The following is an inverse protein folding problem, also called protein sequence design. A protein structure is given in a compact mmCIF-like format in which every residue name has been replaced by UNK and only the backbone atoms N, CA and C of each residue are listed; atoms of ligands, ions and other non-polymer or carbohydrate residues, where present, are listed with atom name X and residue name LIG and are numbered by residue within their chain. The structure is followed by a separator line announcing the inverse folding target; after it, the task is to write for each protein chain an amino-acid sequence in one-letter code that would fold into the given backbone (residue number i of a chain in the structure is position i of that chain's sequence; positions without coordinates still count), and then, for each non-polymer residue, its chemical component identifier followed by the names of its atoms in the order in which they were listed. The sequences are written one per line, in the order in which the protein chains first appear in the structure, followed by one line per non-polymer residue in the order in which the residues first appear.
data_IF_367061972276
#
_entry.id   IF_367061972276
#
_cell.length_a   1.000
_cell.length_b   1.000
_cell.length_c   1.000
_cell.angle_alpha   90.00
_cell.angle_beta   90.00
_cell.angle_gamma   90.00
#
_symmetry.space_group_name_H-M   'P 1'
#
loop_
_entity.id
_entity.type
_entity.pdbx_description
1 polymer ?
#
# COMPACT_ATOMS: atom_id res chain seq x y z
N UNK A 1 -23.53 -40.17 19.15
CA UNK A 1 -23.45 -41.80 18.62
C UNK A 1 -23.04 -40.89 16.90
N UNK A 2 -21.42 -41.17 16.83
CA UNK A 2 -20.88 -41.31 15.08
C UNK A 2 -19.36 -40.79 15.50
N UNK A 3 -19.12 -42.00 15.51
CA UNK A 3 -17.19 -41.96 15.47
C UNK A 3 -16.98 -42.19 13.91
N UNK A 4 -15.94 -41.18 13.53
CA UNK A 4 -15.41 -41.16 12.23
C UNK A 4 -14.04 -41.95 12.40
N UNK A 5 -13.92 -42.96 11.93
CA UNK A 5 -12.80 -43.82 11.52
C UNK A 5 -11.40 -43.00 11.15
N UNK A 6 -9.84 -42.96 12.12
CA UNK A 6 -8.71 -42.82 11.36
C UNK A 6 -7.93 -44.08 11.25
N UNK A 7 -7.49 -43.99 10.68
CA UNK A 7 -6.58 -45.30 10.20
C UNK A 7 -5.16 -45.34 10.68
N UNK A 8 -4.85 -46.23 11.80
CA UNK A 8 -3.19 -46.39 12.35
C UNK A 8 -2.29 -46.52 11.30
N UNK A 9 -0.39 -45.80 11.24
CA UNK A 9 0.23 -46.48 10.75
C UNK A 9 1.40 -46.67 11.41
N UNK A 10 1.33 -48.15 11.32
CA UNK A 10 2.48 -49.21 11.95
C UNK A 10 3.82 -49.58 10.97
N UNK A 11 5.40 -48.74 11.92
CA UNK A 11 6.36 -48.53 11.67
C UNK A 11 7.15 -50.07 12.02
N UNK A 12 7.55 -51.13 11.42
CA UNK A 12 8.25 -52.55 11.63
C UNK A 12 9.72 -52.01 11.48
N UNK A 13 10.40 -52.39 12.37
CA UNK A 13 12.24 -52.30 11.84
C UNK A 13 12.17 -53.75 12.74
N UNK A 14 13.42 -54.27 11.40
CA UNK A 14 14.24 -55.34 11.89
C UNK A 14 15.00 -55.82 9.99
N UNK A 15 16.09 -56.11 10.92
CA UNK A 15 17.38 -55.61 11.07
C UNK A 15 18.54 -57.36 10.89
N UNK A 16 19.81 -57.09 10.76
CA UNK A 16 20.68 -57.60 10.97
C UNK A 16 21.33 -58.53 9.32
N UNK A 17 22.57 -58.90 9.26
CA UNK A 17 23.40 -58.74 10.19
C UNK A 17 24.87 -58.94 9.41
N UNK A 18 25.84 -58.64 9.96
CA UNK A 18 27.62 -59.77 9.45
C UNK A 18 27.98 -59.90 8.47
N UNK A 19 29.33 -59.48 7.93
CA UNK A 19 30.36 -60.40 8.93
C UNK A 19 31.75 -58.80 8.85
N UNK A 20 32.79 -59.50 9.76
CA UNK A 20 33.98 -58.91 10.54
C UNK A 20 34.62 -59.45 9.41
N UNK A 21 36.19 -58.88 9.24
CA UNK A 21 37.43 -59.18 9.88
C UNK A 21 38.54 -58.51 9.07
N UNK A 22 39.35 -57.92 10.39
CA UNK A 22 40.96 -57.62 10.09
C UNK A 22 42.10 -57.72 9.52
N UNK A 23 43.11 -56.73 9.93
CA UNK A 23 44.40 -56.41 9.39
C UNK A 23 44.51 -55.32 8.05
N UNK A 24 45.48 -54.51 8.70
CA UNK A 24 46.94 -54.21 9.59
C UNK A 24 47.78 -53.67 8.70
N UNK A 25 48.22 -52.66 9.20
CA UNK A 25 49.78 -52.22 8.71
C UNK A 25 49.92 -51.12 7.78
N UNK A 26 50.40 -50.10 8.31
CA UNK A 26 51.59 -49.36 7.46
C UNK A 26 51.91 -49.55 6.45
N UNK A 27 52.23 -47.77 6.29
CA UNK A 27 53.62 -47.14 5.53
C UNK A 27 53.16 -46.32 3.78
N UNK A 28 53.91 -45.04 3.98
CA UNK A 28 54.54 -44.67 2.83
C UNK A 28 54.48 -45.11 2.10
N UNK A 29 54.29 -44.66 0.63
CA UNK A 29 55.03 -43.82 -0.71
C UNK A 29 54.05 -43.22 -1.90
N UNK A 30 55.19 -42.43 -2.32
CA UNK A 30 54.36 -41.17 -3.40
C UNK A 30 54.62 -42.18 -4.51
N UNK A 31 53.99 -42.52 -5.65
CA UNK A 31 54.23 -42.87 -7.26
C UNK A 31 52.94 -41.76 -8.14
N UNK A 32 53.78 -41.23 -8.71
CA UNK A 32 52.83 -40.74 -9.62
C UNK A 32 53.09 -41.22 -11.24
N UNK A 33 51.96 -41.87 -11.22
CA UNK A 33 51.58 -41.98 -13.10
C UNK A 33 50.82 -41.19 -13.65
N UNK A 34 50.66 -40.50 -14.61
CA UNK A 34 50.30 -40.08 -15.72
C UNK A 34 49.37 -41.44 -16.64
N UNK A 35 47.96 -41.19 -16.73
CA UNK A 35 47.20 -41.28 -17.76
C UNK A 35 45.88 -41.67 -18.14
N UNK A 36 45.53 -40.33 -18.53
CA UNK A 36 44.36 -40.72 -19.18
C UNK A 36 42.79 -40.59 -18.30
N UNK A 37 41.79 -39.20 -18.83
CA UNK A 37 40.29 -39.76 -18.32
C UNK A 37 40.31 -37.72 -18.77
N UNK A 38 40.47 -37.99 -20.62
CA UNK A 38 40.26 -36.53 -21.02
C UNK A 38 38.49 -37.05 -21.87
N UNK A 39 37.45 -36.46 -20.93
CA UNK A 39 36.38 -36.53 -21.42
C UNK A 39 35.63 -35.55 -20.08
N UNK A 40 34.47 -35.07 -20.91
CA UNK A 40 33.86 -33.65 -19.99
C UNK A 40 34.90 -32.14 -19.57
N UNK A 41 34.11 -31.86 -21.11
CA UNK A 41 33.88 -30.48 -20.98
C UNK A 41 33.73 -29.56 -22.35
N UNK A 42 32.47 -30.24 -22.87
CA UNK A 42 31.73 -30.00 -24.17
C UNK A 42 30.48 -29.39 -22.99
N UNK A 43 30.73 -28.26 -22.54
CA UNK A 43 29.54 -27.67 -22.12
C UNK A 43 29.05 -26.11 -22.87
N UNK A 44 28.26 -26.81 -23.85
CA UNK A 44 27.79 -25.79 -24.66
C UNK A 44 27.67 -24.02 -23.58
N UNK A 45 28.39 -23.44 -23.87
CA UNK A 45 28.20 -21.71 -23.27
C UNK A 45 27.07 -21.72 -23.92
N UNK A 46 25.35 -21.92 -22.97
CA UNK A 46 24.42 -20.77 -23.24
C UNK A 46 24.96 -19.64 -23.25
N UNK A 47 25.31 -19.00 -24.67
CA UNK A 47 24.91 -17.48 -24.61
C UNK A 47 23.65 -17.43 -23.72
N UNK A 48 23.50 -16.55 -22.60
CA UNK A 48 22.46 -15.89 -21.77
C UNK A 48 22.17 -14.74 -22.32
N UNK A 49 21.79 -14.67 -23.57
CA UNK A 49 21.38 -13.68 -24.37
C UNK A 49 20.37 -12.86 -23.42
N UNK A 50 21.26 -11.76 -23.06
CA UNK A 50 20.58 -10.31 -22.24
C UNK A 50 19.19 -9.87 -23.12
N UNK A 51 18.05 -10.42 -22.59
CA UNK A 51 16.81 -9.95 -22.76
C UNK A 51 17.12 -8.25 -23.48
N UNK A 52 15.82 -7.98 -24.24
CA UNK A 52 15.96 -6.72 -24.50
C UNK A 52 15.83 -5.42 -23.72
N UNK A 53 16.97 -4.72 -23.12
CA UNK A 53 16.69 -3.83 -22.60
C UNK A 53 15.62 -2.51 -22.80
N UNK A 54 14.65 -2.20 -22.15
CA UNK A 54 13.87 -0.86 -22.05
C UNK A 54 14.93 0.30 -22.23
N UNK A 55 14.48 1.26 -23.59
CA UNK A 55 14.78 2.52 -23.32
C UNK A 55 13.74 3.29 -23.13
N UNK A 56 13.64 3.56 -22.49
CA UNK A 56 12.49 4.86 -22.01
C UNK A 56 12.97 5.96 -21.38
N UNK A 57 12.51 7.12 -22.34
CA UNK A 57 12.94 8.05 -21.45
C UNK A 57 11.70 9.19 -21.28
N UNK A 58 11.53 10.63 -20.48
CA UNK A 58 10.66 10.81 -20.39
C UNK A 58 9.55 10.43 -19.76
N UNK A 59 10.15 9.47 -19.14
CA UNK A 59 8.66 8.75 -18.37
C UNK A 59 8.51 9.71 -17.09
N UNK A 60 7.23 10.22 -16.72
CA UNK A 60 6.55 11.15 -15.87
C UNK A 60 5.27 11.33 -16.06
N UNK A 61 4.69 11.50 -14.62
CA UNK A 61 3.79 11.91 -14.59
C UNK A 61 2.93 13.09 -13.79
N UNK A 62 1.73 14.03 -14.75
CA UNK A 62 1.61 15.23 -14.35
C UNK A 62 0.13 15.24 -13.64
N UNK A 63 0.25 15.56 -12.50
CA UNK A 63 -0.92 16.13 -12.09
C UNK A 63 -1.79 17.10 -12.36
N UNK A 64 -3.43 17.07 -12.51
CA UNK A 64 -3.77 18.23 -12.78
C UNK A 64 -5.45 18.43 -11.14
N UNK A 65 -4.50 17.93 -10.07
CA UNK A 65 -4.91 17.71 -9.00
C UNK A 65 -6.02 18.51 -8.65
N UNK A 66 -7.39 17.84 -8.18
CA UNK A 66 -7.14 16.26 -7.87
C UNK A 66 -8.12 15.83 -9.24
N UNK A 67 -8.27 16.26 -10.29
CA UNK A 67 -9.43 15.77 -11.32
C UNK A 67 -8.23 14.84 -12.24
N UNK A 68 -7.34 14.82 -12.84
CA UNK A 68 -6.23 13.50 -13.30
C UNK A 68 -4.97 13.58 -12.94
N UNK A 69 -4.00 12.68 -13.48
CA UNK A 69 -3.39 12.00 -13.99
C UNK A 69 -2.56 11.51 -15.46
N UNK A 70 -1.61 12.52 -15.84
CA UNK A 70 -0.90 12.15 -17.62
C UNK A 70 0.27 11.87 -17.43
N UNK A 71 -0.06 10.35 -18.14
CA UNK A 71 1.64 9.99 -17.32
C UNK A 71 2.12 10.07 -19.20
N UNK A 72 3.12 10.19 -19.33
CA UNK A 72 3.67 10.54 -20.75
C UNK A 72 5.22 9.60 -20.52
N UNK A 73 5.98 9.11 -22.00
CA UNK A 73 6.82 8.77 -22.26
C UNK A 73 7.44 8.53 -23.33
N UNK A 74 9.10 8.60 -23.92
CA UNK A 74 9.31 8.25 -25.15
C UNK A 74 10.26 7.11 -25.05
N UNK A 75 9.19 6.10 -25.86
CA UNK A 75 9.58 4.73 -26.00
C UNK A 75 10.61 4.43 -27.36
N UNK A 76 11.95 3.75 -27.22
CA UNK A 76 12.73 3.38 -28.39
C UNK A 76 13.18 1.77 -28.33
N UNK A 77 12.95 1.42 -29.68
CA UNK A 77 13.41 0.17 -30.21
C UNK A 77 14.32 0.09 -31.58
N UNK A 78 14.73 -1.10 -31.94
CA UNK A 78 15.44 -1.00 -32.87
C UNK A 78 14.58 -1.47 -34.35
N UNK A 79 13.75 -1.68 -33.95
CA UNK A 79 12.38 -1.91 -34.69
C UNK A 79 11.20 -1.34 -34.28
N UNK A 80 10.47 -1.07 -35.60
CA UNK A 80 9.01 -0.46 -35.54
C UNK A 80 8.03 -0.50 -34.00
N UNK A 81 8.08 -0.07 -33.17
CA UNK A 81 6.85 -0.30 -31.89
C UNK A 81 5.66 -0.39 -32.48
N UNK A 82 5.11 -1.24 -32.25
CA UNK A 82 3.68 -1.93 -33.01
C UNK A 82 2.54 -2.31 -31.89
N UNK A 83 2.99 -2.01 -30.65
CA UNK A 83 2.26 -2.57 -29.23
C UNK A 83 2.86 -1.44 -28.17
N UNK A 84 2.05 -0.74 -27.34
CA UNK A 84 2.36 0.17 -26.15
C UNK A 84 0.99 0.08 -25.04
N UNK A 85 1.32 -0.73 -23.94
CA UNK A 85 0.77 -0.53 -22.68
C UNK A 85 1.11 -0.13 -21.58
N UNK A 86 0.22 0.76 -21.18
CA UNK A 86 0.55 1.05 -19.73
C UNK A 86 -0.01 0.37 -18.60
N UNK A 87 0.76 -0.06 -17.68
CA UNK A 87 0.22 -0.60 -16.66
C UNK A 87 0.55 0.41 -15.21
N UNK A 88 -0.35 0.63 -14.91
CA UNK A 88 -0.96 1.94 -13.56
C UNK A 88 -1.80 1.09 -12.25
N UNK A 89 -1.36 1.11 -11.16
CA UNK A 89 -2.30 1.23 -10.05
C UNK A 89 -1.89 2.59 -8.85
N UNK A 90 -2.67 1.90 -7.99
CA UNK A 90 -2.15 2.65 -6.43
C UNK A 90 -1.26 1.79 -5.62
N UNK A 91 -0.95 2.21 -4.53
CA UNK A 91 -0.03 1.19 -3.45
C UNK A 91 -1.68 1.08 -2.41
N UNK A 92 -1.94 0.08 -1.98
CA UNK A 92 -3.16 0.19 -1.27
C UNK A 92 -3.33 -1.46 -0.67
N UNK A 93 -4.32 -1.76 0.09
CA UNK A 93 -4.58 -2.99 0.70
C UNK A 93 -5.55 -3.57 0.48
N UNK A 94 -5.23 -4.71 -0.63
CA UNK A 94 -6.19 -5.54 -1.89
C UNK A 94 -6.00 -6.79 -1.22
N UNK A 95 -6.76 -7.66 -1.48
CA UNK A 95 -7.01 -8.93 -1.73
C UNK A 95 -6.10 -9.85 -2.50
N UNK A 96 -5.48 -8.82 -3.53
CA UNK A 96 -4.80 -9.81 -4.68
C UNK A 96 -4.11 -8.36 -5.97
N UNK A 97 -3.22 -8.95 -6.45
CA UNK A 97 -2.89 -8.06 -7.52
C UNK A 97 -3.56 -7.59 -7.86
N UNK A 98 -3.78 -6.10 -8.16
CA UNK A 98 -4.65 -5.01 -9.29
C UNK A 98 -4.15 -4.84 -10.06
N UNK A 99 -3.81 -4.39 -11.41
CA UNK A 99 -3.04 -3.95 -12.44
C UNK A 99 -3.88 -3.30 -13.47
N UNK A 100 -4.18 -2.01 -13.66
CA UNK A 100 -4.98 -0.81 -14.53
C UNK A 100 -4.21 -0.99 -15.95
N UNK A 101 -4.88 -1.10 -16.90
CA UNK A 101 -4.17 -1.08 -18.35
C UNK A 101 -4.95 -0.38 -19.11
N UNK A 102 -4.08 0.45 -19.88
CA UNK A 102 -4.74 1.60 -20.91
C UNK A 102 -3.45 1.14 -21.82
N UNK A 103 -4.20 1.98 -23.19
CA UNK A 103 -3.41 1.68 -24.88
C UNK A 103 -3.60 2.97 -25.00
N UNK A 104 -2.50 3.78 -25.06
CA UNK A 104 -2.03 5.26 -25.36
C UNK A 104 -2.16 4.84 -27.21
N UNK A 105 -2.59 6.12 -28.04
CA UNK A 105 -2.53 5.92 -29.55
C UNK A 105 -1.09 6.43 -29.92
N UNK A 106 -0.26 5.80 -30.63
CA UNK A 106 0.60 6.43 -31.50
C UNK A 106 0.31 5.66 -32.89
N UNK A 107 1.66 6.16 -33.11
CA UNK A 107 1.82 5.85 -34.91
C UNK A 107 3.10 5.20 -34.77
N UNK A 108 3.53 3.66 -35.07
CA UNK A 108 4.39 2.68 -35.26
C UNK A 108 5.73 3.47 -36.09
N UNK A 109 6.29 3.59 -35.09
CA UNK A 109 7.56 3.61 -35.76
C UNK A 109 8.75 3.02 -34.88
N UNK A 110 10.15 3.35 -35.04
CA UNK A 110 11.06 2.84 -34.42
C UNK A 110 11.50 3.50 -32.50
N UNK A 111 11.07 4.66 -32.69
CA UNK A 111 10.91 6.35 -31.74
C UNK A 111 9.52 6.57 -31.37
N UNK A 112 8.64 6.65 -30.11
CA UNK A 112 7.74 6.87 -30.09
C UNK A 112 7.22 7.44 -28.72
N UNK A 113 6.50 8.57 -29.21
CA UNK A 113 5.96 9.51 -27.60
C UNK A 113 4.71 9.24 -27.56
N UNK A 114 4.47 8.81 -26.49
CA UNK A 114 3.00 7.95 -25.90
C UNK A 114 2.45 9.00 -24.72
N UNK A 115 1.20 9.18 -24.48
CA UNK A 115 0.61 9.81 -23.73
C UNK A 115 -0.59 9.09 -22.97
N UNK A 116 -1.16 8.77 -22.01
CA UNK A 116 -2.68 8.59 -21.29
C UNK A 116 -2.85 9.33 -20.24
N UNK A 117 -4.08 9.60 -20.04
CA UNK A 117 -4.74 10.66 -18.75
C UNK A 117 -5.71 9.79 -18.25
N UNK A 118 -5.32 9.29 -16.95
CA UNK A 118 -6.68 9.01 -15.86
C UNK A 118 -7.08 10.26 -15.44
N UNK A 119 -7.98 10.07 -15.62
CA UNK A 119 -9.79 11.08 -15.13
C UNK A 119 -10.12 10.28 -13.98
N UNK A 120 -10.25 10.81 -12.89
CA UNK A 120 -10.31 10.72 -11.84
C UNK A 120 -11.65 10.80 -11.33
N UNK A 121 -12.35 11.48 -12.19
CA UNK A 121 -13.98 11.76 -11.87
C UNK A 121 -14.56 10.59 -12.66
N UNK A 122 -13.95 9.49 -13.55
CA UNK A 122 -14.63 8.55 -13.86
C UNK A 122 -14.32 7.01 -13.12
N UNK A 123 -12.81 7.11 -11.78
CA UNK A 123 -12.46 5.68 -11.44
C UNK A 123 -13.15 6.14 -10.19
N UNK A 124 -13.71 7.07 -9.41
CA UNK A 124 -13.36 7.67 -8.23
C UNK A 124 -12.29 8.46 -7.87
N UNK A 125 -12.07 9.16 -6.62
CA UNK A 125 -10.97 9.89 -6.73
C UNK A 125 -10.06 8.79 -5.39
N UNK A 126 -8.69 9.32 -5.36
CA UNK A 126 -7.59 8.54 -4.84
C UNK A 126 -7.72 9.77 -3.41
N UNK A 127 -7.34 9.25 -2.32
CA UNK A 127 -7.42 10.10 -0.88
C UNK A 127 -5.44 10.91 -1.46
N UNK A 128 -5.49 11.88 -1.16
CA UNK A 128 -4.28 13.22 -0.94
C UNK A 128 -3.20 12.14 -0.34
N UNK A 129 -2.00 11.99 -0.78
CA UNK A 129 -1.08 11.38 0.08
C UNK A 129 -0.84 9.95 -0.72
N UNK A 130 -1.72 9.38 -1.59
CA UNK A 130 -1.71 7.83 -1.97
C UNK A 130 -0.58 7.77 -3.08
N UNK A 131 -0.02 6.86 -2.90
CA UNK A 131 1.28 6.47 -3.95
C UNK A 131 0.65 5.82 -4.85
N UNK A 132 0.81 6.49 -6.46
CA UNK A 132 0.84 5.75 -7.61
C UNK A 132 1.81 5.70 -8.25
N UNK A 133 1.36 4.02 -8.93
CA UNK A 133 2.63 3.63 -9.57
C UNK A 133 2.38 3.15 -10.94
N UNK A 134 3.29 3.15 -12.15
CA UNK A 134 3.08 2.97 -13.44
C UNK A 134 4.63 1.91 -14.02
N UNK A 135 4.54 1.86 -15.39
CA UNK A 135 5.15 1.22 -15.83
C UNK A 135 4.55 0.59 -17.27
N UNK A 136 5.47 0.99 -17.95
CA UNK A 136 5.25 0.85 -19.78
C UNK A 136 5.91 -0.81 -20.13
N UNK A 137 5.11 -1.07 -20.98
CA UNK A 137 4.65 -2.67 -21.51
C UNK A 137 5.13 -2.44 -23.27
N UNK A 138 6.12 -2.84 -24.42
CA UNK A 138 6.06 -2.56 -25.62
C UNK A 138 6.39 -3.50 -26.43
N UNK A 139 6.29 -4.24 -27.47
CA UNK A 139 6.47 -4.76 -28.69
C UNK A 139 6.63 -4.16 -29.60
N UNK A 140 7.53 -4.83 -30.27
CA UNK A 140 8.27 -3.88 -31.52
C UNK A 140 7.72 -5.08 -32.86
N UNK A 141 7.85 -4.81 -33.79
CA UNK A 141 7.79 -5.43 -35.14
C UNK A 141 8.60 -6.86 -35.40
N UNK A 142 9.65 -6.72 -34.80
CA UNK A 142 9.97 -8.39 -34.25
C UNK A 142 9.73 -9.47 -33.93
N UNK A 143 8.90 -9.17 -32.70
CA UNK A 143 7.82 -9.53 -31.36
C UNK A 143 9.12 -8.96 -30.38
N UNK A 144 9.80 -8.57 -30.47
CA UNK A 144 10.46 -8.45 -29.14
C UNK A 144 10.06 -7.54 -27.93
N UNK A 145 9.42 -8.13 -27.07
CA UNK A 145 8.95 -7.20 -25.46
C UNK A 145 10.04 -6.59 -24.38
N UNK A 146 9.18 -5.70 -24.35
CA UNK A 146 10.11 -4.48 -23.46
C UNK A 146 9.59 -4.26 -22.30
N UNK A 147 9.87 -3.90 -20.94
CA UNK A 147 9.30 -3.32 -19.55
C UNK A 147 9.94 -2.33 -19.22
N UNK A 148 9.54 -0.91 -18.91
CA UNK A 148 9.85 -0.54 -18.10
C UNK A 148 10.25 -0.51 -16.49
N UNK A 149 11.60 0.13 -16.30
CA UNK A 149 10.74 -0.45 -14.96
C UNK A 149 9.91 0.74 -13.99
N UNK A 150 9.69 0.35 -12.71
CA UNK A 150 8.13 0.72 -12.01
C UNK A 150 8.41 2.18 -11.86
N UNK A 151 7.73 3.32 -11.81
CA UNK A 151 8.00 4.36 -11.38
C UNK A 151 6.89 4.86 -10.23
N UNK A 152 7.23 5.21 -9.70
CA UNK A 152 6.15 5.74 -8.55
C UNK A 152 5.91 7.47 -8.06
N UNK A 153 4.53 8.09 -7.61
CA UNK A 153 4.53 9.55 -7.13
C UNK A 153 3.38 9.61 -6.51
N UNK A 154 3.45 10.72 -5.86
CA UNK A 154 2.54 11.05 -4.38
C UNK A 154 1.05 11.91 -5.47
N UNK A 155 0.29 11.45 -4.89
CA UNK A 155 -1.17 11.76 -5.88
C UNK A 155 -1.08 13.01 -4.54
N UNK A 156 -0.72 14.31 -4.77
CA UNK A 156 -0.84 15.64 -3.89
C UNK A 156 -0.66 16.86 -4.45
N UNK A 157 -1.29 17.73 -4.12
CA UNK A 157 -1.40 18.93 -5.18
C UNK A 157 0.20 19.22 -4.91
N UNK A 158 0.50 20.43 -6.33
CA UNK A 158 2.07 20.99 -5.87
C UNK A 158 2.17 23.13 -5.82
N UNK A 159 0.62 23.24 -5.60
CA UNK A 159 0.47 24.25 -5.09
C UNK A 159 0.61 24.56 -3.62
N UNK A 160 1.03 23.93 -2.73
CA UNK A 160 0.85 24.46 -1.57
C UNK A 160 2.51 23.29 -0.97
N UNK A 161 2.58 24.64 0.55
CA UNK A 161 4.16 23.86 0.42
C UNK A 161 3.85 23.05 1.96
N UNK A 162 3.89 21.70 1.48
CA UNK A 162 3.45 20.74 2.62
C UNK A 162 5.09 20.92 3.29
N UNK A 163 4.39 20.42 4.50
CA UNK A 163 5.85 20.25 5.94
C UNK A 163 5.21 19.00 6.41
N UNK A 164 6.15 18.13 6.78
CA UNK A 164 5.86 17.34 7.52
C UNK A 164 6.50 16.89 8.95
N UNK A 165 5.89 16.61 10.07
CA UNK A 165 6.94 16.28 11.15
C UNK A 165 6.20 15.04 11.31
N UNK A 166 7.11 13.69 12.11
CA UNK A 166 6.80 11.92 12.24
C UNK A 166 7.17 12.03 13.85
N UNK A 167 6.37 10.83 14.13
CA UNK A 167 6.71 10.49 15.35
C UNK A 167 5.87 8.78 15.62
N UNK A 168 6.74 8.23 15.95
CA UNK A 168 5.52 6.55 16.88
C UNK A 168 4.96 5.88 15.60
N UNK A 169 5.20 5.86 14.22
CA UNK A 169 4.52 5.40 13.40
C UNK A 169 3.43 6.20 12.62
N UNK A 170 3.36 7.58 13.09
CA UNK A 170 2.84 8.40 12.48
C UNK A 170 3.71 9.86 11.27
N UNK A 171 2.95 10.39 10.51
CA UNK A 171 3.75 11.21 9.62
C UNK A 171 2.11 12.60 9.29
N UNK A 172 2.92 13.17 9.85
CA UNK A 172 1.49 14.31 9.69
C UNK A 172 2.25 15.20 8.58
N UNK A 173 1.09 15.71 7.81
CA UNK A 173 2.14 16.52 6.72
C UNK A 173 0.40 17.75 6.63
N UNK A 174 1.23 19.03 6.82
CA UNK A 174 0.15 20.40 6.80
C UNK A 174 1.10 21.23 6.03
N UNK A 175 0.17 22.62 6.03
CA UNK A 175 0.55 23.77 5.83
C UNK A 175 -0.43 24.79 6.44
N UNK A 176 0.09 26.32 6.15
CA UNK A 176 -0.75 26.80 6.43
C UNK A 176 -0.99 26.90 7.95
N UNK A 177 0.22 26.37 8.69
CA UNK A 177 -0.09 26.64 10.42
C UNK A 177 0.82 26.36 10.56
N UNK A 178 1.88 26.80 11.78
CA UNK A 178 3.02 26.24 12.70
C UNK A 178 3.33 25.31 12.88
N UNK A 179 4.99 25.26 12.98
CA UNK A 179 5.20 23.51 13.94
C UNK A 179 4.64 23.04 14.94
N UNK A 180 4.67 24.54 15.85
CA UNK A 180 4.08 23.94 16.94
C UNK A 180 2.79 23.29 17.28
N UNK A 181 1.62 23.95 15.89
CA UNK A 181 0.41 23.38 16.22
C UNK A 181 0.36 21.96 15.38
N UNK A 182 1.50 21.28 14.60
CA UNK A 182 1.96 20.60 13.91
C UNK A 182 2.19 19.34 15.12
N UNK A 183 3.10 19.36 15.77
CA UNK A 183 3.41 18.91 16.88
C UNK A 183 2.42 18.39 17.94
N UNK A 184 1.35 19.43 18.01
CA UNK A 184 0.39 19.42 18.94
C UNK A 184 -0.60 18.59 18.41
N UNK A 185 -0.85 18.22 17.11
CA UNK A 185 -2.01 17.16 16.32
C UNK A 185 -0.94 15.61 16.16
N UNK A 186 -0.01 15.80 15.88
CA UNK A 186 0.87 14.50 15.94
C UNK A 186 1.30 13.76 17.65
N UNK A 187 1.03 14.83 18.70
CA UNK A 187 0.71 14.03 19.86
C UNK A 187 -0.04 13.41 20.32
N UNK A 188 -1.41 14.33 20.00
CA UNK A 188 -2.59 13.87 19.79
C UNK A 188 -2.82 12.20 18.89
N UNK A 189 -2.49 12.69 17.67
CA UNK A 189 -2.41 10.89 17.18
C UNK A 189 -1.40 9.67 17.87
N UNK A 190 -0.65 9.98 18.38
CA UNK A 190 0.15 9.77 19.48
C UNK A 190 -0.43 8.86 20.25
N UNK A 191 -1.30 10.27 21.27
CA UNK A 191 -2.35 9.42 22.38
C UNK A 191 -3.20 8.54 21.54
N UNK A 192 -3.62 8.96 20.38
CA UNK A 192 -5.13 8.23 20.01
C UNK A 192 -4.39 6.72 19.68
N UNK A 193 -3.44 6.63 19.21
CA UNK A 193 -2.69 5.19 19.06
C UNK A 193 -2.15 4.30 20.16
N UNK A 194 -1.92 5.25 21.65
CA UNK A 194 -1.86 4.49 22.84
C UNK A 194 -3.48 4.15 23.50
N UNK A 195 -4.04 4.58 23.23
CA UNK A 195 -5.68 4.78 23.62
C UNK A 195 -6.40 3.17 22.98
N UNK A 196 -6.32 3.57 21.60
CA UNK A 196 -7.09 2.13 20.76
C UNK A 196 -5.82 1.01 21.15
N UNK A 197 -4.65 0.69 21.53
CA UNK A 197 -3.82 -0.30 21.66
C UNK A 197 -4.38 -0.47 23.02
N UNK A 198 -4.24 0.53 24.42
CA UNK A 198 -4.83 -0.14 25.80
C UNK A 198 -5.90 -0.11 25.84
N UNK A 199 -7.44 -0.09 25.30
CA UNK A 199 -8.25 -0.10 25.09
C UNK A 199 -9.15 -1.36 24.44
N UNK A 200 -8.39 -1.28 23.34
CA UNK A 200 -9.44 -2.20 22.19
C UNK A 200 -8.48 -3.24 21.60
N UNK A 201 -6.72 -2.88 21.76
CA UNK A 201 -5.96 -4.13 21.36
C UNK A 201 -5.79 -3.42 19.98
N UNK A 202 -6.06 -2.37 19.02
CA UNK A 202 -6.16 -1.86 18.16
C UNK A 202 -4.37 -1.22 17.65
N UNK A 203 -3.62 -2.18 16.83
CA UNK A 203 -2.52 -1.65 16.66
C UNK A 203 -2.32 -1.31 14.84
N UNK A 204 -1.40 -0.18 14.67
CA UNK A 204 -1.18 0.40 13.26
C UNK A 204 -0.46 -0.59 12.53
N UNK A 205 -1.13 -0.64 11.30
CA UNK A 205 0.06 -1.78 10.51
C UNK A 205 0.39 -0.62 9.27
N UNK A 206 1.94 -0.54 9.58
CA UNK A 206 2.94 0.58 8.99
C UNK A 206 2.75 1.72 9.35
N UNK A 207 3.04 2.49 8.61
CA UNK A 207 2.66 3.97 8.92
C UNK A 207 1.58 5.05 8.32
N UNK A 208 1.23 5.40 9.18
CA UNK A 208 -0.47 5.97 9.32
C UNK A 208 0.40 7.68 8.91
N UNK A 209 -0.08 7.99 7.64
CA UNK A 209 0.01 9.26 7.03
C UNK A 209 -1.31 10.08 7.26
N UNK A 210 -1.00 11.38 7.81
CA UNK A 210 -2.17 11.83 8.40
C UNK A 210 -1.89 13.81 7.58
N UNK A 211 -3.10 14.05 6.48
CA UNK A 211 -2.98 15.42 5.89
C UNK A 211 -3.89 16.43 6.65
N UNK A 212 -3.44 17.22 6.97
CA UNK A 212 -3.98 18.52 7.65
C UNK A 212 -4.33 19.62 6.33
N UNK A 213 -5.50 20.02 6.29
CA UNK A 213 -5.74 21.08 5.22
C UNK A 213 -6.35 22.38 6.85
N UNK A 214 -5.70 23.75 5.88
CA UNK A 214 -5.82 24.53 7.30
C UNK A 214 -7.71 25.13 7.61
N UNK A 215 -8.06 24.51 6.78
CA UNK A 215 -9.56 24.95 7.07
C UNK A 215 -10.71 23.37 6.18
N UNK A 216 -11.65 23.45 6.16
CA UNK A 216 -12.95 22.27 5.70
C UNK A 216 -13.49 22.65 3.92
N UNK A 217 -12.59 24.12 3.83
CA UNK A 217 -12.93 24.12 2.17
C UNK A 217 -11.66 23.73 1.40
N UNK A 218 -10.78 24.01 1.91
CA UNK A 218 -9.37 23.33 1.04
C UNK A 218 -9.31 22.02 1.18
N UNK A 219 -9.77 21.09 2.11
CA UNK A 219 -9.94 19.87 2.17
C UNK A 219 -11.09 19.11 1.49
N UNK A 220 -11.99 20.22 1.06
CA UNK A 220 -13.29 19.35 0.27
C UNK A 220 -12.58 19.31 -1.21
N UNK A 221 -11.76 20.65 -1.78
CA UNK A 221 -11.29 20.90 -2.84
C UNK A 221 -10.24 19.73 -3.35
N UNK A 222 -9.76 19.29 -1.89
CA UNK A 222 -8.67 18.25 -2.53
C UNK A 222 -9.45 16.83 -2.77
N UNK A 223 -10.54 16.60 -2.69
CA UNK A 223 -11.28 15.42 -2.69
C UNK A 223 -12.43 15.22 -3.45
N UNK A 224 -12.51 14.58 -4.38
CA UNK A 224 -13.89 14.48 -5.72
C UNK A 224 -14.99 13.92 -4.96
N UNK A 225 -15.92 14.23 -5.03
CA UNK A 225 -17.46 14.29 -4.65
C UNK A 225 -17.81 13.61 -3.21
N UNK A 226 -16.61 14.55 -2.28
CA UNK A 226 -16.90 14.05 -0.78
C UNK A 226 -17.99 15.65 -0.40
N UNK A 227 -18.91 14.73 0.68
CA UNK A 227 -20.02 15.58 1.44
C UNK A 227 -18.98 16.93 2.12
N UNK A 228 -19.99 17.62 1.71
CA UNK A 228 -19.61 19.15 2.37
C UNK A 228 -19.40 19.00 4.01
N UNK A 229 -20.59 18.12 4.74
CA UNK A 229 -20.19 18.09 6.33
C UNK A 229 -19.00 17.31 6.99
N UNK A 230 -18.52 16.34 5.80
CA UNK A 230 -17.13 15.96 6.70
C UNK A 230 -16.13 16.44 7.12
N UNK A 231 -15.50 16.25 8.18
CA UNK A 231 -14.35 17.54 9.23
C UNK A 231 -13.53 16.48 8.98
N UNK A 232 -13.38 15.02 8.78
CA UNK A 232 -11.91 14.55 8.48
C UNK A 232 -12.23 13.08 8.03
N UNK A 233 -11.45 12.47 6.97
CA UNK A 233 -11.43 11.02 6.72
C UNK A 233 -10.55 10.45 6.86
N UNK A 234 -10.81 8.75 7.35
CA UNK A 234 -10.01 7.63 7.10
C UNK A 234 -9.72 6.71 5.69
N UNK A 235 -8.76 6.49 5.20
CA UNK A 235 -8.86 5.86 4.08
C UNK A 235 -7.85 4.35 4.66
N UNK A 236 -8.16 3.67 5.19
CA UNK A 236 -7.85 2.16 6.28
C UNK A 236 -7.08 2.11 4.98
N UNK A 237 -7.29 1.48 3.79
CA UNK A 237 -7.10 0.78 3.02
C UNK A 237 -5.59 1.41 2.31
N UNK A 238 -4.91 2.59 2.63
CA UNK A 238 -4.46 3.24 2.02
C UNK A 238 -3.02 3.78 3.51
N UNK A 239 -3.72 3.43 4.93
CA UNK A 239 -3.24 4.07 5.86
C UNK A 239 -2.54 5.68 5.97
N UNK A 240 -4.00 6.34 5.18
CA UNK A 240 -4.22 7.84 5.35
C UNK A 240 -5.33 8.14 5.68
N UNK A 241 -4.59 9.20 7.05
CA UNK A 241 -6.55 10.39 6.81
C UNK A 241 -6.05 11.55 6.64
N UNK A 242 -7.05 12.37 6.18
CA UNK A 242 -7.38 13.58 5.68
C UNK A 242 -8.16 14.29 6.69
N UNK A 243 -7.97 15.81 7.01
CA UNK A 243 -8.60 16.27 7.87
C UNK A 243 -8.58 17.77 7.49
N UNK A 244 -9.85 18.65 7.61
CA UNK A 244 -10.11 20.24 7.89
C UNK A 244 -9.79 20.98 9.09
N UNK A 245 -9.46 21.73 9.52
CA UNK A 245 -8.99 22.29 10.51
C UNK A 245 -10.81 23.07 10.79
N UNK A 246 -11.37 23.15 12.12
CA UNK A 246 -12.13 23.68 12.75
C UNK A 246 -11.17 25.22 13.74
N UNK A 247 -11.36 26.44 13.12
CA UNK A 247 -10.80 27.58 13.32
C UNK A 247 -10.91 28.00 14.57
N UNK A 248 -11.99 27.41 15.50
CA UNK A 248 -12.39 27.37 16.99
C UNK A 248 -12.44 26.98 17.90
N UNK A 249 -12.04 25.50 17.55
CA UNK A 249 -11.84 24.66 18.34
C UNK A 249 -10.65 23.72 18.49
N UNK A 250 -9.36 23.56 18.72
CA UNK A 250 -8.69 23.36 18.96
C UNK A 250 -8.58 21.95 19.60
N UNK A 251 -9.19 21.62 20.76
CA UNK A 251 -9.87 20.27 21.38
C UNK A 251 -10.32 19.53 20.63
N UNK A 252 -11.26 19.67 19.47
CA UNK A 252 -12.12 19.66 18.38
C UNK A 252 -11.22 18.97 16.96
N UNK A 253 -10.30 19.67 16.75
CA UNK A 253 -9.26 19.30 16.46
C UNK A 253 -8.33 17.77 16.49
N UNK A 254 -8.08 17.58 18.08
CA UNK A 254 -6.98 17.16 18.73
C UNK A 254 -8.17 15.52 18.26
N UNK A 255 -9.19 15.81 18.47
CA UNK A 255 -10.54 14.59 18.88
C UNK A 255 -10.48 14.33 17.63
N UNK A 256 -10.74 15.10 16.59
CA UNK A 256 -11.10 14.34 15.00
C UNK A 256 -9.74 13.78 14.64
N UNK A 257 -8.45 13.91 14.98
CA UNK A 257 -6.90 12.97 14.76
C UNK A 257 -7.48 11.76 15.06
N UNK A 258 -8.18 11.96 16.73
CA UNK A 258 -7.73 10.61 17.51
C UNK A 258 -8.93 9.67 16.48
N UNK A 259 -9.73 9.92 16.42
CA UNK A 259 -11.30 9.50 16.05
C UNK A 259 -10.94 8.77 14.35
N UNK A 260 -10.67 9.80 13.53
CA UNK A 260 -10.65 9.68 12.19
C UNK A 260 -8.88 8.28 12.04
N UNK A 261 -7.83 8.40 12.93
CA UNK A 261 -7.09 8.03 13.29
C UNK A 261 -7.65 6.38 13.73
N UNK A 262 -8.64 6.16 15.01
CA UNK A 262 -9.59 5.05 15.13
C UNK A 262 -9.71 4.32 13.66
N UNK A 263 -10.26 4.89 12.96
CA UNK A 263 -11.01 4.31 11.42
C UNK A 263 -10.31 3.66 10.82
N UNK A 264 -8.80 4.02 11.12
CA UNK A 264 -7.59 3.53 9.96
C UNK A 264 -7.11 1.95 10.64
N UNK A 265 -6.93 2.30 11.39
CA UNK A 265 -6.69 0.80 12.69
C UNK A 265 -7.38 0.02 12.61
N UNK A 266 -9.00 -0.31 13.00
CA UNK A 266 -10.30 -0.69 12.68
C UNK A 266 -10.15 -1.45 11.65
N UNK A 267 -9.94 -0.38 10.24
CA UNK A 267 -10.43 -0.88 8.86
C UNK A 267 -9.02 -2.03 8.82
N UNK A 268 -7.79 -1.28 9.06
CA UNK A 268 -6.77 -2.32 8.95
C UNK A 268 -6.92 -3.58 9.76
N UNK A 269 -7.41 -3.94 11.14
CA UNK A 269 -7.65 -4.95 11.30
C UNK A 269 -8.56 -5.92 11.25
N UNK A 270 -9.78 -5.25 10.36
CA UNK A 270 -10.74 -5.91 10.01
C UNK A 270 -10.99 -5.81 8.89
N UNK A 271 -9.73 -5.98 7.76
CA UNK A 271 -9.91 -5.71 6.38
C UNK A 271 -10.13 -7.07 5.84
N UNK A 272 -11.79 -7.00 4.83
CA UNK A 272 -11.52 -8.10 4.28
C UNK A 272 -12.47 -8.03 3.26
N UNK A 273 -12.16 -8.51 2.19
CA UNK A 273 -12.95 -8.34 0.62
C UNK A 273 -14.28 -8.83 0.83
N UNK A 274 -14.97 -9.35 1.52
CA UNK A 274 -15.99 -10.26 1.75
C UNK A 274 -17.26 -9.47 2.51
N UNK A 275 -16.49 -8.52 3.12
CA UNK A 275 -17.76 -7.96 4.56
C UNK A 275 -16.84 -6.53 4.93
N UNK A 276 -17.54 -5.75 6.04
CA UNK A 276 -17.74 -4.65 6.17
C UNK A 276 -17.99 -5.16 7.66
N UNK A 277 -17.33 -3.99 8.28
CA UNK A 277 -17.57 -3.74 10.15
C UNK A 277 -19.33 -2.52 10.13
N UNK A 278 -20.30 -3.09 10.50
CA UNK A 278 -21.29 -2.63 11.19
C UNK A 278 -21.20 -1.07 11.62
N UNK A 279 -21.26 -0.34 11.02
CA UNK A 279 -20.60 1.52 11.08
C UNK A 279 -21.14 2.12 12.69
N UNK A 280 -22.02 1.34 13.40
CA UNK A 280 -22.09 1.51 14.90
C UNK A 280 -20.89 1.09 15.49
N UNK A 281 -20.47 0.21 15.18
CA UNK A 281 -18.81 -0.23 15.98
C UNK A 281 -17.93 0.25 15.92
N UNK A 282 -18.13 0.96 14.10
CA UNK A 282 -16.56 1.84 13.56
C UNK A 282 -16.95 3.15 14.54
N UNK A 283 -18.14 3.77 14.41
CA UNK A 283 -18.22 5.11 14.79
C UNK A 283 -18.39 5.39 16.57
N UNK A 284 -18.67 3.64 16.76
CA UNK A 284 -18.63 4.00 18.34
C UNK A 284 -17.38 3.57 19.05
N UNK A 285 -16.35 2.71 18.44
CA UNK A 285 -15.03 2.88 18.45
C UNK A 285 -14.40 3.95 18.57
N UNK A 286 -14.36 4.89 17.35
CA UNK A 286 -13.75 6.24 17.28
C UNK A 286 -14.46 7.26 18.18
N UNK A 287 -15.50 7.54 18.90
CA UNK A 287 -15.92 8.28 19.41
C UNK A 287 -15.45 7.54 20.94
N UNK A 288 -15.24 6.53 21.55
CA UNK A 288 -14.63 6.19 22.48
C UNK A 288 -13.63 6.45 22.67
N UNK A 289 -12.29 6.51 21.60
CA UNK A 289 -11.36 6.56 21.36
C UNK A 289 -10.64 8.10 22.01
N UNK A 290 -11.69 9.09 21.59
CA UNK A 290 -11.43 10.58 21.69
C UNK A 290 -11.41 10.75 23.10
N UNK A 291 -11.48 9.87 24.35
CA UNK A 291 -11.69 9.55 25.72
C UNK A 291 -12.51 10.55 26.72
N UNK A 292 -14.21 10.55 25.89
CA UNK A 292 -15.34 11.20 26.18
C UNK A 292 -16.21 11.59 25.53
N UNK A 293 -17.52 11.76 25.82
CA UNK A 293 -18.20 12.40 24.56
C UNK A 293 -18.27 14.49 25.27
N UNK A 294 -18.85 14.69 24.24
CA UNK A 294 -19.58 15.85 24.91
C UNK A 294 -20.35 16.17 25.62
N UNK A 295 -20.37 17.38 26.49
CA UNK A 295 -21.68 17.02 27.31
C UNK A 295 -23.11 17.34 26.56
N UNK A 296 -23.46 17.76 25.17
CA UNK A 296 -24.65 17.45 24.58
C UNK A 296 -24.17 15.90 24.34
N UNK A 297 -23.31 15.03 23.24
CA UNK A 297 -23.59 14.12 23.08
C UNK A 297 -23.82 13.17 24.29
N UNK A 298 -22.90 13.55 25.22
CA UNK A 298 -23.63 12.53 26.50
C UNK A 298 -24.91 12.03 26.91
N UNK A 299 -25.83 13.48 26.94
CA UNK A 299 -27.04 13.79 26.93
C UNK A 299 -28.12 13.30 26.23
N UNK A 300 -27.50 13.10 24.99
CA UNK A 300 -28.19 12.49 23.97
C UNK A 300 -28.10 10.84 23.97
N UNK A 301 -26.99 10.57 25.02
CA UNK A 301 -26.39 9.10 25.33
C UNK A 301 -27.84 8.46 26.24
N UNK A 302 -27.40 9.51 27.38
CA UNK A 302 -28.45 9.63 28.58
C UNK A 302 -29.77 9.38 28.16
N UNK A 303 -30.49 10.28 27.02
CA UNK A 303 -31.41 10.00 27.01
C UNK A 303 -32.09 8.82 26.72
N UNK A 304 -31.28 8.45 25.23
CA UNK A 304 -31.07 6.75 24.60
C UNK A 304 -31.42 5.83 25.47
N UNK A 305 -30.38 5.54 26.49
CA UNK A 305 -30.79 4.45 27.43
C UNK A 305 -31.97 5.05 28.29
N UNK A 306 -32.77 6.17 28.63
CA UNK A 306 -33.53 6.22 29.18
C UNK A 306 -34.71 5.75 28.59
N UNK A 307 -34.84 6.09 27.36
CA UNK A 307 -35.94 6.10 26.30
C UNK A 307 -36.35 4.46 25.94
N UNK A 308 -34.77 3.60 25.64
CA UNK A 308 -34.66 2.56 25.27
C UNK A 308 -34.33 2.79 23.38
N UNK A 309 -33.99 3.78 23.10
CA UNK A 309 -34.31 4.16 21.73
C UNK A 309 -32.65 4.07 21.19
N UNK A 310 -32.32 4.39 19.86
CA UNK A 310 -30.99 4.16 19.39
C UNK A 310 -30.65 5.62 18.67
N UNK A 311 -29.38 6.08 19.05
CA UNK A 311 -29.25 7.47 18.25
C UNK A 311 -29.12 6.80 16.88
N UNK A 312 -29.42 8.13 16.09
CA UNK A 312 -29.62 7.95 14.29
C UNK A 312 -28.13 8.39 14.44
N UNK A 313 -27.16 7.39 13.09
CA UNK A 313 -26.13 7.77 12.50
C UNK A 313 -26.46 8.97 11.25
#
# INVERSE_FOLDING_TARGET
MNTLNIPEFTVRPDSSSCYSIITGGSFMRRVSFHLLLLVIFLLPAGQVLAGPRPDVKNDQVVFSFPETATFTATLSSTSEITSVILEYGNEQQTCGEVIAKAFPLFAPASSVDVEWTWDMRQSGSLPPGASIWWRWRYTDASGAEFVSDKRTATWLDDIHNWQTVSGSGLRLHYYGKDAAFAQAMLEAGIEGLRRNREQTGLLADGVVDIYIYPNYTDMQDAVLYEPSWTGGQAYSDFNIVIMGLSDFDEEWNRKTVIHELTHVLVGAFTFSCIGTLPGWIEEGLAMFSEGGLDPGMQSMLDQSIRTDSLISL
#
